data_IF_023769275911
#
_entry.id   IF_023769275911
#
_cell.length_a   1.000
_cell.length_b   1.000
_cell.length_c   1.000
_cell.angle_alpha   90.00
_cell.angle_beta   90.00
_cell.angle_gamma   90.00
#
_symmetry.space_group_name_H-M   'P 1'
#
loop_
_entity.id
_entity.type
_entity.pdbx_description
1 polymer ?
#
# COMPACT_ATOMS: atom_id res chain seq x y z
N UNK A 1 33.88 -27.10 -15.13
CA UNK A 1 32.27 -27.49 -15.67
C UNK A 1 31.61 -26.44 -16.32
N UNK A 2 31.62 -26.11 -17.22
CA UNK A 2 30.98 -25.05 -17.86
C UNK A 2 29.48 -24.64 -17.73
N UNK A 3 29.48 -23.09 -17.43
CA UNK A 3 28.03 -22.26 -17.95
C UNK A 3 28.60 -20.92 -17.86
N UNK A 4 29.22 -20.21 -18.39
CA UNK A 4 28.90 -19.54 -19.41
C UNK A 4 27.95 -18.08 -19.39
N UNK A 5 28.53 -16.86 -19.64
CA UNK A 5 27.31 -15.63 -19.34
C UNK A 5 26.45 -15.55 -20.09
N UNK A 6 25.23 -14.89 -19.80
CA UNK A 6 24.19 -14.19 -20.76
C UNK A 6 24.79 -12.88 -20.86
N UNK A 7 24.44 -11.94 -21.90
CA UNK A 7 25.51 -10.94 -22.76
C UNK A 7 24.13 -10.26 -22.83
N UNK A 8 24.36 -8.74 -22.82
CA UNK A 8 23.66 -7.51 -22.43
C UNK A 8 23.11 -7.35 -24.33
N UNK A 9 21.91 -7.63 -25.00
CA UNK A 9 21.45 -7.19 -25.82
C UNK A 9 21.26 -5.66 -26.28
N UNK A 10 21.36 -4.73 -26.32
CA UNK A 10 21.17 -3.07 -26.72
C UNK A 10 20.68 -3.27 -27.89
N UNK A 11 19.70 -2.46 -28.68
CA UNK A 11 19.17 -2.38 -29.92
C UNK A 11 19.35 -1.36 -30.03
N UNK A 12 20.79 -0.53 -30.91
CA UNK A 12 20.23 0.64 -31.35
C UNK A 12 20.11 0.68 -32.51
N UNK A 13 18.80 1.44 -32.59
CA UNK A 13 17.91 1.74 -33.97
C UNK A 13 18.74 2.90 -34.68
N UNK A 14 19.37 1.68 -35.92
CA UNK A 14 19.92 2.91 -36.80
C UNK A 14 18.88 3.31 -37.77
N UNK A 15 18.86 4.75 -37.92
CA UNK A 15 18.08 5.78 -39.05
C UNK A 15 18.69 5.43 -40.12
N UNK A 16 18.04 4.50 -41.08
CA UNK A 16 18.67 4.35 -42.65
C UNK A 16 17.38 5.19 -43.15
N UNK A 17 17.50 6.52 -44.07
CA UNK A 17 16.49 6.72 -44.68
C UNK A 17 16.53 5.97 -46.42
N UNK A 18 15.45 5.53 -47.04
CA UNK A 18 15.33 5.82 -48.92
C UNK A 18 14.26 5.72 -48.99
N UNK A 19 13.63 7.11 -50.09
CA UNK A 19 12.16 6.80 -50.31
C UNK A 19 12.03 5.98 -51.76
N UNK A 20 10.66 6.06 -51.92
CA UNK A 20 9.91 6.02 -52.99
C UNK A 20 9.04 4.19 -53.22
N UNK A 21 7.90 4.53 -53.52
CA UNK A 21 6.81 3.46 -54.42
C UNK A 21 6.23 2.79 -53.08
N UNK A 22 4.97 2.73 -52.87
CA UNK A 22 4.05 2.21 -53.94
C UNK A 22 2.47 3.49 -53.95
N UNK A 23 1.78 3.62 -54.93
CA UNK A 23 0.63 4.58 -54.93
C UNK A 23 -0.50 2.79 -54.84
N UNK A 24 -1.71 3.27 -54.16
CA UNK A 24 -2.88 2.82 -54.67
C UNK A 24 -3.30 1.49 -54.10
N UNK A 25 -4.46 1.49 -52.65
CA UNK A 25 -5.65 0.51 -53.09
C UNK A 25 -6.44 1.50 -51.75
N UNK A 26 -7.67 1.49 -52.32
CA UNK A 26 -8.95 1.99 -51.34
C UNK A 26 -9.21 0.48 -50.63
N UNK A 27 -9.15 0.70 -49.50
CA UNK A 27 -10.12 -0.37 -48.78
C UNK A 27 -10.84 0.17 -47.54
N UNK A 28 -12.21 0.15 -47.88
CA UNK A 28 -13.22 0.75 -46.37
C UNK A 28 -12.44 0.00 -44.98
N UNK A 29 -12.11 0.92 -44.15
CA UNK A 29 -11.76 0.58 -42.81
C UNK A 29 -13.56 0.96 -42.16
N UNK A 30 -14.00 0.20 -41.40
CA UNK A 30 -15.09 0.25 -40.63
C UNK A 30 -14.60 1.44 -38.82
N UNK A 31 -15.56 2.58 -39.31
CA UNK A 31 -15.76 3.32 -38.47
C UNK A 31 -15.85 3.27 -37.06
N UNK A 32 -14.78 3.67 -36.09
CA UNK A 32 -14.98 2.94 -34.88
C UNK A 32 -15.89 3.60 -33.74
N UNK A 33 -17.19 3.49 -34.24
CA UNK A 33 -18.17 4.27 -33.32
C UNK A 33 -18.32 3.53 -31.77
N UNK A 34 -17.38 2.45 -31.16
CA UNK A 34 -17.37 2.47 -29.88
C UNK A 34 -16.74 3.88 -29.24
N UNK A 35 -18.08 4.51 -28.95
CA UNK A 35 -17.70 5.68 -27.54
C UNK A 35 -16.58 5.54 -26.49
N UNK A 36 -15.55 5.81 -26.33
CA UNK A 36 -14.60 5.48 -24.74
C UNK A 36 -15.54 6.24 -24.38
N UNK A 37 -16.37 6.02 -22.82
CA UNK A 37 -17.03 6.27 -21.77
C UNK A 37 -15.60 6.82 -21.40
N UNK A 38 -15.26 8.57 -21.58
CA UNK A 38 -14.24 8.65 -21.00
C UNK A 38 -14.55 8.89 -19.11
N UNK A 39 -13.59 8.33 -18.62
CA UNK A 39 -13.48 8.37 -16.77
C UNK A 39 -13.83 9.64 -16.68
N UNK A 40 -14.50 10.60 -16.98
CA UNK A 40 -14.60 12.29 -16.52
C UNK A 40 -16.05 12.73 -15.35
N UNK A 41 -15.55 12.11 -14.45
CA UNK A 41 -16.12 13.06 -12.89
C UNK A 41 -15.65 11.82 -12.15
N UNK A 42 -14.12 12.98 -11.62
CA UNK A 42 -13.79 12.69 -10.42
C UNK A 42 -15.13 13.23 -9.43
N UNK A 43 -15.91 13.26 -8.92
CA UNK A 43 -16.90 13.68 -8.28
C UNK A 43 -16.89 12.96 -6.55
N UNK A 44 -16.04 13.18 -5.89
CA UNK A 44 -16.42 13.45 -4.57
C UNK A 44 -16.95 14.04 -3.96
N UNK A 45 -18.21 14.41 -4.20
CA UNK A 45 -19.03 14.96 -2.65
C UNK A 45 -18.91 14.30 -1.68
N UNK A 46 -18.51 15.18 -0.71
CA UNK A 46 -19.18 14.50 0.73
C UNK A 46 -17.84 14.02 1.65
N UNK A 47 -16.13 14.11 0.70
CA UNK A 47 -15.21 13.68 1.38
C UNK A 47 -14.15 14.78 2.70
N UNK A 48 -14.19 13.77 4.01
CA UNK A 48 -13.42 15.05 5.03
C UNK A 48 -12.25 15.05 4.92
N UNK A 49 -12.07 16.12 5.38
CA UNK A 49 -10.57 16.59 5.07
C UNK A 49 -9.71 17.20 6.27
N UNK A 50 -9.60 16.25 7.46
CA UNK A 50 -9.04 16.46 8.95
C UNK A 50 -7.49 16.84 8.26
N UNK A 51 -7.13 18.22 9.10
CA UNK A 51 -6.04 18.97 8.89
C UNK A 51 -4.66 18.62 9.27
N UNK A 52 -5.14 17.85 10.98
CA UNK A 52 -4.73 17.39 11.85
C UNK A 52 -4.34 15.91 12.03
N UNK A 53 -3.34 15.18 12.50
CA UNK A 53 -3.56 13.85 13.71
C UNK A 53 -4.69 13.90 14.33
N UNK A 54 -4.73 15.23 15.20
CA UNK A 54 -5.60 15.25 16.51
C UNK A 54 -7.32 15.51 15.83
N UNK A 55 -7.55 15.99 14.58
CA UNK A 55 -8.85 15.61 14.49
C UNK A 55 -9.11 14.79 13.22
N UNK A 56 -8.24 13.93 13.23
CA UNK A 56 -8.44 12.59 12.16
C UNK A 56 -8.23 11.76 13.41
N UNK A 57 -7.96 11.66 14.87
CA UNK A 57 -8.36 10.55 15.96
C UNK A 57 -9.87 10.75 16.68
N UNK A 58 -10.54 12.03 16.41
CA UNK A 58 -11.58 12.47 16.63
C UNK A 58 -12.91 11.84 15.97
N UNK A 59 -12.56 11.63 14.80
CA UNK A 59 -13.49 11.08 13.73
C UNK A 59 -14.45 9.61 14.32
N UNK A 60 -15.26 9.78 14.17
CA UNK A 60 -16.03 8.29 14.41
C UNK A 60 -16.00 7.55 13.28
N UNK A 61 -16.07 5.99 13.76
CA UNK A 61 -15.93 4.82 12.57
C UNK A 61 -16.54 5.33 10.99
N UNK A 62 -17.50 5.49 11.00
CA UNK A 62 -18.65 6.32 10.04
C UNK A 62 -17.92 7.52 9.16
N UNK A 63 -17.67 8.18 9.76
CA UNK A 63 -17.01 9.40 9.28
C UNK A 63 -15.55 9.35 8.67
N UNK A 64 -14.68 8.12 9.06
CA UNK A 64 -13.86 7.70 8.21
C UNK A 64 -13.62 6.78 7.14
N UNK A 65 -14.70 6.74 6.55
CA UNK A 65 -15.12 6.04 5.25
C UNK A 65 -15.30 7.48 4.14
N UNK A 66 -15.09 8.10 4.61
CA UNK A 66 -15.04 9.59 3.78
C UNK A 66 -13.65 10.28 3.85
N UNK A 67 -12.74 9.63 4.19
CA UNK A 67 -11.52 10.35 4.40
C UNK A 67 -10.56 9.30 3.48
N UNK A 68 -9.63 10.32 3.05
CA UNK A 68 -8.95 9.56 1.46
C UNK A 68 -7.75 8.59 2.54
N UNK A 69 -7.76 7.99 2.30
CA UNK A 69 -6.63 6.95 2.81
C UNK A 69 -5.18 7.08 3.13
N UNK A 70 -4.61 8.16 1.49
CA UNK A 70 -3.53 8.86 1.85
C UNK A 70 -3.27 9.75 2.69
N UNK A 71 -4.78 10.61 3.21
CA UNK A 71 -4.13 11.81 4.43
C UNK A 71 -4.39 11.17 5.34
N UNK A 72 -5.14 9.71 5.83
CA UNK A 72 -5.24 9.28 6.78
C UNK A 72 -3.18 9.29 7.50
N UNK A 73 -3.23 8.10 6.09
CA UNK A 73 -1.57 7.66 6.43
C UNK A 73 -0.91 9.36 6.82
N UNK A 74 -0.32 9.72 5.72
CA UNK A 74 0.40 11.04 5.90
C UNK A 74 0.27 11.80 7.33
N UNK A 75 -1.01 11.81 7.81
CA UNK A 75 -1.20 12.71 9.19
C UNK A 75 -0.39 11.89 10.27
N UNK A 76 -0.69 10.17 9.84
CA UNK A 76 -0.08 9.52 11.11
C UNK A 76 1.37 9.44 11.40
N UNK A 77 1.96 10.24 9.78
CA UNK A 77 3.93 10.44 10.23
C UNK A 77 4.04 11.96 10.25
N UNK A 78 3.07 12.50 10.49
CA UNK A 78 3.39 14.52 11.07
C UNK A 78 4.21 13.97 12.63
N UNK A 79 5.10 14.83 12.07
CA UNK A 79 5.96 15.27 13.62
C UNK A 79 6.52 13.59 14.03
N UNK A 80 6.71 12.53 13.35
CA UNK A 80 7.74 11.48 13.48
C UNK A 80 9.04 12.14 12.99
N UNK A 81 10.30 11.11 13.23
CA UNK A 81 11.57 11.50 12.60
C UNK A 81 11.36 10.69 11.24
N UNK A 82 12.18 11.78 9.99
CA UNK A 82 12.04 11.65 8.81
C UNK A 82 10.63 12.41 8.17
N UNK A 83 9.73 13.04 9.20
CA UNK A 83 8.84 13.55 8.24
C UNK A 83 8.73 15.06 8.62
N UNK A 84 9.83 15.99 9.01
CA UNK A 84 10.31 17.09 9.65
C UNK A 84 9.19 17.82 7.95
N UNK A 85 10.05 17.71 6.99
CA UNK A 85 9.39 18.32 6.01
C UNK A 85 8.25 17.96 5.09
N UNK A 86 7.57 17.37 5.48
CA UNK A 86 5.89 16.46 5.47
C UNK A 86 5.78 17.89 5.15
N UNK A 87 4.99 17.63 3.98
CA UNK A 87 3.64 18.72 3.27
C UNK A 87 2.90 17.93 2.59
N UNK A 88 2.28 17.63 3.51
CA UNK A 88 0.62 16.94 3.18
C UNK A 88 0.01 16.77 1.88
N UNK A 89 -0.20 18.20 1.64
CA UNK A 89 -1.30 18.97 0.61
C UNK A 89 -0.46 18.88 -0.77
N UNK A 90 0.92 19.09 -0.63
CA UNK A 90 1.83 18.90 -2.07
C UNK A 90 1.83 17.16 -1.94
N UNK A 91 2.15 16.36 -1.03
CA UNK A 91 1.84 14.80 -1.24
C UNK A 91 0.58 14.71 -1.68
N UNK A 92 -0.76 14.78 -1.49
CA UNK A 92 -2.07 14.35 -1.85
C UNK A 92 -2.18 14.96 -3.51
N UNK A 93 -1.57 16.05 -4.19
CA UNK A 93 -1.23 16.60 -4.93
C UNK A 93 -0.47 15.55 -6.30
N UNK A 94 0.75 15.61 -5.42
CA UNK A 94 1.14 14.75 -6.47
C UNK A 94 0.74 13.05 -6.80
N UNK A 95 -0.02 12.63 -5.75
CA UNK A 95 -0.85 11.29 -5.88
C UNK A 95 -1.78 11.47 -6.99
N UNK A 96 -2.27 12.70 -6.83
CA UNK A 96 -3.50 13.25 -8.06
C UNK A 96 -3.16 13.73 -9.16
N UNK A 97 -1.69 13.62 -9.98
CA UNK A 97 -0.88 13.97 -10.48
C UNK A 97 -0.74 12.26 -11.32
N UNK A 98 -0.09 11.02 -10.35
CA UNK A 98 0.04 10.39 -10.86
C UNK A 98 -1.19 9.17 -10.64
N UNK A 99 -1.78 9.62 -9.90
CA UNK A 99 -3.44 8.83 -10.71
C UNK A 99 -3.70 9.20 -12.49
N UNK A 100 -3.89 10.51 -12.62
CA UNK A 100 -3.88 11.23 -13.89
C UNK A 100 -3.17 9.86 -14.66
N UNK A 101 -1.80 9.80 -14.19
CA UNK A 101 -0.87 9.42 -15.29
C UNK A 101 -1.27 8.11 -15.38
N UNK A 102 -1.72 7.32 -14.49
CA UNK A 102 -1.90 6.08 -14.68
C UNK A 102 -3.60 5.77 -15.60
N UNK A 103 -3.98 6.32 -15.14
CA UNK A 103 -5.35 6.46 -15.95
C UNK A 103 -5.36 6.82 -17.65
N UNK A 104 -4.14 7.56 -17.96
CA UNK A 104 -4.05 7.68 -19.31
C UNK A 104 -3.49 6.31 -20.12
N UNK A 105 -2.40 5.58 -19.43
CA UNK A 105 -1.66 4.69 -19.68
C UNK A 105 -2.34 3.44 -19.74
N UNK A 106 -3.64 3.47 -18.37
CA UNK A 106 -4.26 2.19 -18.66
C UNK A 106 -5.15 2.14 -19.67
N UNK A 107 -5.97 3.34 -19.68
CA UNK A 107 -6.77 3.78 -20.93
C UNK A 107 -6.84 3.51 -22.35
N UNK A 108 -5.32 4.13 -22.52
CA UNK A 108 -4.67 3.74 -23.77
C UNK A 108 -3.90 2.30 -24.24
N UNK A 109 -4.04 1.51 -23.14
CA UNK A 109 -3.57 -0.11 -23.36
C UNK A 109 -4.77 -0.90 -23.09
N UNK A 110 -6.21 -0.59 -23.00
CA UNK A 110 -7.37 -1.20 -22.46
C UNK A 110 -7.72 -2.31 -23.63
N UNK A 111 -7.32 -2.10 -24.72
CA UNK A 111 -7.56 -3.02 -25.89
C UNK A 111 -6.46 -4.44 -25.57
N UNK A 112 -6.06 -4.35 -24.81
CA UNK A 112 -4.87 -5.61 -24.44
C UNK A 112 -5.69 -6.61 -23.62
N UNK A 113 -7.07 -6.17 -23.22
CA UNK A 113 -7.71 -6.92 -22.79
C UNK A 113 -8.36 -7.89 -23.64
N UNK A 114 -8.76 -7.72 -24.85
CA UNK A 114 -9.99 -7.83 -25.78
C UNK A 114 -8.70 -8.73 -27.05
N UNK A 115 -7.10 -8.00 -27.09
CA UNK A 115 -6.54 -8.68 -28.53
C UNK A 115 -5.89 -10.12 -28.15
N UNK A 116 -6.10 -11.08 -28.81
CA UNK A 116 -5.68 -12.01 -29.17
C UNK A 116 -4.09 -12.58 -28.51
N UNK A 117 -3.28 -11.61 -28.66
CA UNK A 117 -2.09 -11.15 -28.98
C UNK A 117 -1.80 -11.15 -26.56
N UNK A 118 -2.83 -10.89 -26.12
CA UNK A 118 -2.50 -10.32 -24.59
C UNK A 118 -3.74 -10.51 -23.90
N UNK A 119 -4.62 -11.23 -24.26
CA UNK A 119 -6.15 -11.26 -23.20
C UNK A 119 -5.73 -12.52 -22.45
N UNK A 120 -5.01 -13.49 -22.78
CA UNK A 120 -4.78 -14.75 -21.85
C UNK A 120 -4.10 -14.42 -20.58
N UNK A 121 -3.10 -13.61 -20.71
CA UNK A 121 -2.28 -12.70 -19.66
C UNK A 121 -2.44 -11.85 -18.84
N UNK A 122 -4.23 -11.09 -19.16
CA UNK A 122 -4.81 -10.08 -18.43
C UNK A 122 -6.11 -11.17 -18.09
N UNK A 123 -6.12 -12.59 -18.09
CA UNK A 123 -7.03 -13.63 -17.61
C UNK A 123 -8.45 -12.56 -18.51
N UNK A 124 -8.86 -12.40 -19.60
CA UNK A 124 -9.78 -11.69 -20.21
C UNK A 124 -10.38 -10.75 -19.38
N UNK A 125 -9.73 -10.00 -18.27
CA UNK A 125 -10.26 -9.53 -16.79
C UNK A 125 -9.51 -7.97 -16.87
N UNK A 126 -10.36 -6.68 -17.06
CA UNK A 126 -10.33 -5.08 -17.41
C UNK A 126 -9.49 -4.90 -15.79
N UNK A 127 -10.15 -5.64 -15.09
CA UNK A 127 -9.72 -5.65 -13.24
C UNK A 127 -8.21 -5.90 -12.97
N UNK A 128 -7.93 -7.24 -13.49
CA UNK A 128 -6.74 -7.54 -13.29
C UNK A 128 -6.07 -6.63 -14.08
N UNK A 129 -5.92 -6.37 -16.03
CA UNK A 129 -5.22 -4.97 -16.54
C UNK A 129 -4.92 -4.08 -15.75
N UNK A 130 -6.25 -3.43 -15.00
CA UNK A 130 -6.08 -2.01 -14.33
C UNK A 130 -5.14 -2.21 -13.37
N UNK A 131 -5.12 -3.28 -12.43
CA UNK A 131 -3.74 -3.67 -11.27
C UNK A 131 -2.92 -3.70 -12.14
N UNK A 132 -2.56 -4.67 -12.97
CA UNK A 132 -1.21 -4.66 -13.60
C UNK A 132 -0.53 -3.68 -13.58
N UNK A 133 -1.38 -2.41 -14.45
CA UNK A 133 -0.89 -0.86 -15.19
C UNK A 133 -0.55 -0.67 -13.84
N UNK A 134 -1.60 -0.76 -13.09
CA UNK A 134 -1.75 0.30 -11.80
C UNK A 134 0.19 0.61 -11.23
N UNK A 135 0.33 -0.76 -11.00
CA UNK A 135 1.54 -1.15 -10.05
C UNK A 135 2.82 -0.63 -11.53
N UNK A 136 2.85 -1.44 -12.84
CA UNK A 136 3.66 -0.93 -13.79
C UNK A 136 3.69 0.45 -14.08
N UNK A 137 3.16 1.35 -13.74
CA UNK A 137 3.37 2.72 -14.47
C UNK A 137 3.59 3.25 -13.61
N UNK A 138 3.02 3.02 -11.77
CA UNK A 138 3.85 3.21 -10.62
C UNK A 138 5.31 3.19 -10.23
N UNK A 139 5.59 1.92 -10.99
CA UNK A 139 7.38 1.58 -10.53
C UNK A 139 7.96 1.73 -11.62
N UNK A 140 7.72 1.32 -13.42
CA UNK A 140 8.45 1.61 -14.13
C UNK A 140 8.69 3.18 -14.90
N UNK A 141 7.37 4.16 -14.63
CA UNK A 141 7.34 5.04 -15.10
C UNK A 141 7.74 6.31 -14.58
N UNK A 142 6.80 5.94 -12.79
CA UNK A 142 6.53 7.03 -12.12
C UNK A 142 8.04 6.34 -10.89
N UNK A 143 8.93 5.21 -11.03
CA UNK A 143 9.67 5.53 -10.51
C UNK A 143 9.90 4.43 -8.50
N UNK A 144 8.41 4.79 -8.78
CA UNK A 144 8.32 3.93 -7.07
C UNK A 144 8.81 2.30 -7.08
N UNK A 145 9.40 2.54 -5.58
CA UNK A 145 10.25 1.49 -5.73
C UNK A 145 10.51 0.67 -4.20
N UNK A 146 10.64 -0.45 -3.87
CA UNK A 146 11.86 -0.54 -2.88
C UNK A 146 12.52 0.06 -2.44
N UNK A 147 12.59 0.31 -1.36
CA UNK A 147 13.81 0.83 -0.44
C UNK A 147 14.60 -0.39 -0.29
N UNK A 148 16.11 -1.19 -1.04
CA UNK A 148 16.45 -1.59 -0.84
C UNK A 148 17.58 -2.14 0.77
N UNK A 149 17.58 -0.72 1.45
CA UNK A 149 17.91 -0.75 2.92
C UNK A 149 17.18 -1.61 3.83
N UNK A 150 16.17 -1.79 3.22
CA UNK A 150 14.82 -2.33 4.72
C UNK A 150 15.00 -3.82 4.01
N UNK A 151 15.67 -4.54 3.01
CA UNK A 151 15.29 -5.70 2.73
C UNK A 151 16.43 -6.65 3.88
N UNK A 152 15.89 -7.34 4.90
CA UNK A 152 16.20 -8.07 5.91
C UNK A 152 16.90 -7.54 6.97
N UNK A 153 16.73 -5.80 7.14
CA UNK A 153 16.64 -4.64 7.96
C UNK A 153 15.84 -3.86 8.65
N UNK A 154 14.49 -4.17 7.70
CA UNK A 154 13.43 -3.48 8.42
C UNK A 154 13.52 -2.44 9.54
N UNK A 155 13.59 -1.30 9.54
CA UNK A 155 12.82 -1.03 11.08
C UNK A 155 12.12 0.14 10.73
N UNK A 156 11.37 0.38 12.31
CA UNK A 156 10.32 1.77 11.73
C UNK A 156 11.33 3.17 12.46
N UNK A 157 12.08 3.08 12.64
CA UNK A 157 13.32 4.20 13.10
C UNK A 157 13.11 5.44 12.21
N UNK A 158 13.05 5.46 10.46
CA UNK A 158 12.50 6.11 10.18
C UNK A 158 11.23 6.00 9.42
N UNK A 159 10.40 7.05 9.77
CA UNK A 159 9.20 7.13 9.14
C UNK A 159 8.74 7.40 7.84
N UNK A 160 9.82 7.46 6.52
CA UNK A 160 9.69 7.04 5.64
C UNK A 160 9.47 5.48 5.03
N UNK A 161 10.11 4.65 6.22
CA UNK A 161 10.10 3.65 5.96
C UNK A 161 8.77 2.72 5.91
N UNK A 162 7.38 3.20 6.77
CA UNK A 162 6.48 3.05 7.37
C UNK A 162 5.22 3.36 6.74
N UNK A 163 5.77 4.98 5.88
CA UNK A 163 5.11 6.13 5.92
C UNK A 163 4.55 6.20 4.15
N UNK A 164 3.47 6.33 2.96
CA UNK A 164 3.75 6.32 1.95
C UNK A 164 4.75 7.50 1.58
N UNK A 165 5.13 8.99 2.45
CA UNK A 165 5.67 9.79 2.06
C UNK A 165 7.07 9.53 1.94
N UNK A 166 7.56 8.73 2.64
CA UNK A 166 9.04 8.28 1.73
C UNK A 166 9.10 7.35 0.58
N UNK A 167 7.77 7.77 -0.57
CA UNK A 167 8.55 7.25 -1.96
C UNK A 167 7.90 8.42 -2.50
N UNK A 168 7.30 10.16 -1.76
CA UNK A 168 6.85 10.98 -2.82
C UNK A 168 8.13 12.04 -2.24
N UNK A 169 8.48 12.35 -3.81
CA UNK A 169 9.21 14.02 -3.55
C UNK A 169 8.32 15.02 -2.61
N UNK A 170 9.69 15.39 -1.90
CA UNK A 170 9.41 15.98 -0.98
C UNK A 170 9.11 17.86 -1.44
N UNK A 171 9.66 18.09 -2.58
CA UNK A 171 9.96 19.61 -3.22
C UNK A 171 9.01 19.49 -4.71
N UNK A 172 9.07 20.51 -4.90
CA UNK A 172 8.52 20.51 -6.33
C UNK A 172 10.05 20.40 -7.88
N UNK A 173 10.13 20.01 -8.52
CA UNK A 173 11.33 19.45 -9.67
C UNK A 173 12.26 18.38 -8.82
N UNK A 174 12.18 17.65 -7.72
CA UNK A 174 11.93 16.25 -7.19
C UNK A 174 11.55 15.45 -7.66
N UNK A 175 12.17 14.49 -7.99
CA UNK A 175 11.65 13.09 -8.86
C UNK A 175 11.95 11.84 -7.46
N UNK A 176 10.74 10.59 -7.81
CA UNK A 176 11.54 9.59 -7.07
C UNK A 176 12.57 9.16 -6.64
N UNK A 177 13.51 9.41 -7.70
CA UNK A 177 14.54 8.88 -7.86
C UNK A 177 15.53 9.81 -6.24
N UNK A 178 15.06 10.90 -5.96
CA UNK A 178 15.31 11.31 -4.65
C UNK A 178 14.46 11.03 -3.31
N UNK A 179 13.81 10.27 -3.53
CA UNK A 179 13.34 9.04 -2.26
C UNK A 179 14.16 8.16 -2.12
N UNK A 180 13.46 7.71 -0.88
CA UNK A 180 14.41 6.50 -0.26
C UNK A 180 13.67 5.22 -0.90
N UNK A 181 12.15 5.26 -0.70
CA UNK A 181 11.45 4.19 -1.59
C UNK A 181 10.93 3.56 -0.57
N UNK A 182 10.08 2.99 -0.79
CA UNK A 182 9.19 2.18 0.04
C UNK A 182 8.88 1.04 0.59
N UNK A 183 8.43 -0.03 1.01
CA UNK A 183 8.59 -1.17 2.15
C UNK A 183 6.96 -1.50 1.82
N UNK A 184 6.59 -2.87 2.06
CA UNK A 184 5.80 -4.05 2.30
C UNK A 184 4.85 -3.27 3.61
N UNK A 185 5.20 -2.42 4.02
CA UNK A 185 4.52 -1.44 5.42
C UNK A 185 4.05 -0.56 4.52
N UNK A 186 4.35 0.37 3.20
CA UNK A 186 4.21 1.82 2.44
C UNK A 186 3.41 1.67 1.03
N UNK A 187 4.35 0.52 0.88
CA UNK A 187 3.88 0.61 -0.97
C UNK A 187 2.33 0.14 -1.54
N UNK A 188 1.88 -0.87 -0.80
CA UNK A 188 0.38 -1.22 -0.62
C UNK A 188 -0.60 -0.05 -0.34
N UNK A 189 -0.20 0.82 0.34
CA UNK A 189 -0.62 1.93 0.86
C UNK A 189 -1.20 2.81 -0.64
N UNK A 190 -0.02 3.22 -1.16
CA UNK A 190 0.22 4.04 -2.05
C UNK A 190 -0.61 3.76 -3.35
N UNK A 191 0.06 2.39 -3.38
CA UNK A 191 -1.15 1.67 -4.87
C UNK A 191 -2.40 1.62 -4.08
N UNK A 192 -2.94 1.15 -2.87
CA UNK A 192 -4.49 1.95 -2.64
C UNK A 192 -4.31 3.27 -2.61
N UNK A 193 -3.92 4.36 -2.35
CA UNK A 193 -4.45 5.44 -2.70
C UNK A 193 -4.71 6.10 -3.70
N UNK A 194 -3.54 5.40 -4.97
CA UNK A 194 -3.50 6.09 -6.30
C UNK A 194 -4.41 5.18 -6.82
N UNK A 195 -5.19 3.86 -6.76
CA UNK A 195 -6.15 3.24 -7.35
C UNK A 195 -7.52 3.66 -6.89
N UNK A 196 -7.57 4.34 -5.55
CA UNK A 196 -8.53 5.10 -4.89
C UNK A 196 -9.29 5.97 -6.15
N UNK A 197 -8.13 7.04 -5.90
CA UNK A 197 -8.60 8.13 -6.69
C UNK A 197 -8.99 7.96 -8.69
N UNK A 198 -9.11 6.41 -9.18
CA UNK A 198 -9.37 6.13 -10.06
C UNK A 198 -10.72 5.12 -10.31
N UNK A 199 -11.17 5.37 -8.88
CA UNK A 199 -12.68 4.29 -8.02
C UNK A 199 -12.33 2.71 -8.28
N UNK A 200 -10.66 2.29 -8.49
CA UNK A 200 -10.71 1.22 -8.30
C UNK A 200 -11.22 0.40 -6.82
N UNK A 201 -12.05 -0.57 -6.59
CA UNK A 201 -12.00 -1.25 -5.42
C UNK A 201 -11.15 -1.89 -4.68
N UNK A 202 -9.90 -1.25 -4.65
CA UNK A 202 -8.71 -1.65 -3.50
C UNK A 202 -8.55 -1.33 -2.09
N UNK A 203 -8.69 -2.64 -1.48
CA UNK A 203 -8.33 -2.68 -0.03
C UNK A 203 -7.21 -2.99 0.51
N UNK A 204 -6.39 -2.65 2.01
CA UNK A 204 -5.18 -3.26 2.22
C UNK A 204 -5.70 -5.08 2.69
N UNK A 205 -4.69 -5.68 3.24
CA UNK A 205 -4.66 -6.78 3.89
C UNK A 205 -3.79 -7.23 4.42
N UNK A 206 -3.57 -7.35 5.56
CA UNK A 206 -2.37 -8.03 6.32
C UNK A 206 -2.69 -9.14 6.73
N UNK A 207 -1.08 -9.76 7.04
CA UNK A 207 -0.97 -11.33 7.55
C UNK A 207 0.23 -10.64 8.86
N UNK A 208 0.91 -11.62 9.60
CA UNK A 208 1.43 -11.13 10.62
C UNK A 208 2.87 -10.76 10.86
N UNK A 209 3.27 -10.71 9.17
CA UNK A 209 4.43 -9.64 9.26
C UNK A 209 4.52 -9.04 7.29
N UNK A 210 3.20 -9.10 6.97
CA UNK A 210 3.08 -8.46 5.02
C UNK A 210 1.92 -7.86 5.40
N UNK A 211 2.20 -6.75 4.65
CA UNK A 211 1.00 -5.82 4.35
C UNK A 211 0.58 -6.14 2.75
N UNK A 212 -0.28 -6.09 1.92
CA UNK A 212 -0.31 -6.22 0.70
C UNK A 212 -2.20 -5.73 0.04
N UNK A 213 -2.55 -5.47 -1.09
CA UNK A 213 -3.47 -5.05 -1.90
C UNK A 213 -4.29 -6.41 -2.08
N UNK A 214 -5.55 -6.10 -2.10
CA UNK A 214 -6.51 -6.66 -2.53
C UNK A 214 -7.64 -5.70 -3.66
N UNK A 215 -8.04 -6.31 -4.66
CA UNK A 215 -9.34 -6.02 -5.45
C UNK A 215 -10.04 -6.84 -4.80
N UNK A 216 -10.85 -6.05 -4.09
CA UNK A 216 -12.37 -6.33 -3.32
C UNK A 216 -13.27 -5.78 -4.18
N UNK A 217 -13.90 -6.29 -5.35
CA UNK A 217 -15.10 -5.44 -6.47
C UNK A 217 -16.51 -6.06 -6.29
N UNK A 218 -16.56 -6.81 -5.13
CA UNK A 218 -17.58 -7.63 -5.66
C UNK A 218 -19.12 -7.21 -5.84
N UNK A 219 -19.57 -6.24 -4.95
CA UNK A 219 -20.77 -5.65 -5.18
C UNK A 219 -20.15 -4.28 -5.54
N UNK A 220 -19.10 -4.15 -6.30
CA UNK A 220 -18.67 -2.79 -7.65
C UNK A 220 -20.12 -2.42 -8.49
N UNK A 221 -20.07 -1.37 -8.89
CA UNK A 221 -21.22 -1.06 -9.79
C UNK A 221 -20.84 -0.89 -10.67
N UNK A 222 -19.41 -0.79 -11.64
CA UNK A 222 -18.61 -1.41 -12.93
C UNK A 222 -18.79 -2.61 -13.18
N UNK A 223 -19.49 -3.65 -13.75
CA UNK A 223 -19.67 -4.88 -14.12
C UNK A 223 -17.86 -5.88 -14.23
N UNK A 224 -17.33 -4.85 -14.79
CA UNK A 224 -16.17 -5.21 -15.16
C UNK A 224 -15.08 -5.23 -14.27
N UNK A 225 -15.10 -4.12 -12.89
CA UNK A 225 -14.66 -4.38 -11.60
C UNK A 225 -15.58 -5.33 -10.87
N UNK A 226 -15.99 -6.03 -10.98
CA UNK A 226 -16.37 -7.22 -10.29
C UNK A 226 -15.53 -8.29 -10.18
N UNK A 227 -14.76 -8.26 -9.05
CA UNK A 227 -13.91 -9.63 -8.58
C UNK A 227 -13.02 -9.25 -7.40
N UNK A 228 -12.37 -10.58 -7.14
CA UNK A 228 -11.61 -10.49 -6.17
C UNK A 228 -10.40 -11.11 -6.02
N UNK A 229 -9.38 -10.59 -6.12
CA UNK A 229 -8.30 -11.11 -5.89
C UNK A 229 -6.88 -10.48 -5.46
N UNK A 230 -5.83 -10.77 -5.66
CA UNK A 230 -4.77 -10.18 -4.40
C UNK A 230 -3.78 -9.49 -4.83
N UNK A 231 -3.03 -9.07 -4.68
CA UNK A 231 -2.18 -8.02 -5.85
C UNK A 231 -0.63 -7.69 -4.70
N UNK A 232 0.60 -8.57 -4.93
CA UNK A 232 1.45 -8.12 -4.50
C UNK A 232 2.22 -7.32 -5.61
N UNK A 233 3.02 -6.19 -4.75
CA UNK A 233 3.44 -4.97 -5.44
C UNK A 233 4.65 -4.40 -4.83
N UNK A 234 5.20 -5.26 -3.92
CA UNK A 234 6.53 -4.79 -2.66
C UNK A 234 7.40 -5.59 -3.57
N UNK A 235 7.72 -6.35 -4.54
CA UNK A 235 8.40 -6.71 -5.09
C UNK A 235 8.59 -6.28 -6.65
N UNK A 236 9.29 -6.63 -7.67
CA UNK A 236 9.27 -5.87 -8.89
C UNK A 236 8.25 -6.84 -9.80
N UNK A 237 7.77 -5.58 -10.14
CA UNK A 237 6.17 -5.92 -11.15
C UNK A 237 5.01 -6.18 -10.42
N UNK A 238 3.95 -6.91 -10.77
CA UNK A 238 2.96 -7.23 -10.47
C UNK A 238 3.13 -9.06 -10.07
N UNK A 239 2.18 -9.39 -8.74
CA UNK A 239 2.24 -10.54 -8.82
C UNK A 239 0.92 -10.61 -8.16
N UNK A 240 -0.23 -12.11 -8.14
CA UNK A 240 -1.57 -12.19 -7.79
C UNK A 240 -1.43 -13.63 -7.56
N UNK A 241 -1.28 -13.61 -5.62
CA UNK A 241 -1.57 -14.94 -5.22
C UNK A 241 -2.62 -14.99 -4.08
N UNK A 242 -2.98 -16.32 -4.67
CA UNK A 242 -4.15 -16.69 -3.20
C UNK A 242 -4.22 -16.28 -1.22
N UNK A 243 -5.08 -16.67 -0.84
CA UNK A 243 -5.24 -16.24 0.65
C UNK A 243 -3.85 -17.24 1.37
N UNK A 244 -3.88 -18.70 0.56
CA UNK A 244 -3.40 -19.87 1.21
C UNK A 244 -1.98 -19.68 0.95
N UNK A 245 -0.96 -18.78 -0.06
CA UNK A 245 -0.11 -18.57 -0.24
C UNK A 245 0.31 -17.43 1.18
N UNK A 246 -0.09 -16.80 1.60
CA UNK A 246 0.09 -15.74 2.44
C UNK A 246 -0.04 -16.62 3.86
N UNK A 247 -1.14 -17.95 3.95
CA UNK A 247 -0.57 -18.96 4.95
C UNK A 247 0.57 -19.19 5.70
N UNK A 248 1.82 -19.02 4.66
CA UNK A 248 2.98 -19.81 4.75
C UNK A 248 4.02 -18.79 4.41
N UNK A 249 3.96 -17.70 3.79
CA UNK A 249 4.66 -16.58 3.15
C UNK A 249 4.25 -15.22 4.04
N UNK A 250 4.95 -14.37 4.53
CA UNK A 250 6.19 -14.66 4.66
C UNK A 250 6.91 -15.32 5.91
N UNK A 251 6.08 -15.47 6.66
CA UNK A 251 5.65 -16.56 8.30
C UNK A 251 4.41 -16.56 8.17
N UNK A 252 4.99 -18.17 8.49
CA UNK A 252 3.41 -19.06 8.62
C UNK A 252 2.95 -19.09 10.10
N UNK A 253 1.63 -18.96 9.63
CA UNK A 253 0.54 -18.57 10.43
C UNK A 253 -0.35 -19.56 10.41
N UNK A 254 -0.84 -19.92 11.86
CA UNK A 254 -1.84 -20.73 12.03
C UNK A 254 -3.28 -20.14 12.21
N UNK A 255 -4.52 -20.89 11.67
CA UNK A 255 -5.98 -20.94 11.51
C UNK A 255 -6.49 -19.69 12.47
N UNK A 256 -5.92 -20.21 13.61
CA UNK A 256 -6.18 -19.95 14.96
C UNK A 256 -5.30 -17.99 14.87
N UNK A 257 -4.81 -17.86 14.29
CA UNK A 257 -3.48 -16.55 14.38
C UNK A 257 -4.75 -15.97 13.35
N UNK A 258 -4.78 -16.24 12.00
CA UNK A 258 -5.74 -15.94 10.89
C UNK A 258 -7.32 -15.25 11.58
N UNK A 259 -7.90 -16.19 12.54
CA UNK A 259 -8.92 -15.83 12.87
C UNK A 259 -8.75 -15.23 14.08
N UNK A 260 -7.95 -15.03 14.87
CA UNK A 260 -8.07 -13.77 16.10
C UNK A 260 -7.25 -12.80 15.90
N UNK A 261 -6.21 -12.63 14.28
CA UNK A 261 -5.94 -11.07 14.38
C UNK A 261 -6.69 -10.75 12.84
N UNK A 262 -8.13 -11.48 13.03
CA UNK A 262 -8.35 -11.59 11.00
C UNK A 262 -7.33 -11.09 10.17
N UNK A 263 -6.83 -11.61 10.39
CA UNK A 263 -5.69 -11.83 8.68
C UNK A 263 -6.13 -12.27 7.64
N UNK A 264 -5.74 -11.93 6.32
CA UNK A 264 -6.22 -12.61 5.57
C UNK A 264 -7.36 -11.62 4.91
N UNK A 265 -8.19 -10.74 5.66
CA UNK A 265 -9.62 -9.87 5.36
C UNK A 265 -9.34 -8.63 5.28
N UNK A 266 -9.89 -8.05 3.88
CA UNK A 266 -9.89 -6.51 3.80
C UNK A 266 -10.43 -5.75 4.58
N UNK A 267 -8.99 -4.58 5.31
CA UNK A 267 -9.59 -3.49 6.05
C UNK A 267 -10.70 -2.61 5.71
N UNK A 268 -10.91 -2.35 6.77
CA UNK A 268 -12.35 -1.38 6.73
C UNK A 268 -11.17 -0.17 7.17
N UNK A 269 -12.04 1.38 6.91
CA UNK A 269 -11.23 2.40 7.00
C UNK A 269 -10.86 2.34 8.27
N UNK A 270 -11.62 2.27 9.30
CA UNK A 270 -10.92 2.43 10.71
C UNK A 270 -10.09 1.40 11.00
N UNK A 271 -10.10 0.44 10.48
CA UNK A 271 -8.84 -0.32 10.38
C UNK A 271 -7.51 0.07 9.97
N UNK A 272 -7.60 0.54 8.96
CA UNK A 272 -6.51 1.12 8.25
C UNK A 272 -5.85 2.19 8.83
N UNK A 273 -7.09 2.72 9.72
CA UNK A 273 -6.41 3.73 10.58
C UNK A 273 -5.66 3.33 11.53
N UNK A 274 -6.12 2.26 11.84
CA UNK A 274 -5.15 1.38 13.22
C UNK A 274 -4.44 1.20 12.58
N UNK A 275 -3.78 0.64 11.97
CA UNK A 275 -2.44 0.42 11.11
C UNK A 275 -1.56 1.21 11.16
N UNK A 276 -2.07 2.36 11.07
CA UNK A 276 -1.39 3.02 10.43
C UNK A 276 -0.67 4.21 11.46
N UNK A 277 -1.80 4.47 12.63
CA UNK A 277 -1.52 4.93 14.42
C UNK A 277 -0.67 3.70 14.69
N UNK A 278 -0.56 2.89 14.56
CA UNK A 278 0.15 1.30 14.98
C UNK A 278 1.67 1.72 14.51
N UNK A 279 2.30 1.73 13.31
CA UNK A 279 2.89 2.32 12.61
C UNK A 279 3.60 3.96 13.25
N UNK A 280 2.88 4.62 14.09
CA UNK A 280 3.77 5.65 14.40
C UNK A 280 3.87 5.44 15.45
N UNK A 281 3.41 4.57 16.60
CA UNK A 281 3.42 4.05 17.72
C UNK A 281 4.65 2.94 18.00
N UNK A 282 5.41 2.00 16.55
CA UNK A 282 6.35 1.69 16.57
C UNK A 282 7.67 2.61 16.21
N UNK A 283 7.36 3.97 15.03
CA UNK A 283 8.87 4.15 15.22
C UNK A 283 8.96 5.15 16.38
N UNK A 284 7.78 5.20 17.37
CA UNK A 284 8.02 6.41 18.71
C UNK A 284 8.85 5.11 19.55
N UNK A 285 8.29 3.69 19.18
CA UNK A 285 8.86 3.16 20.15
C UNK A 285 10.77 2.23 20.01
N UNK A 286 10.76 2.39 18.31
CA UNK A 286 12.15 2.39 17.90
C UNK A 286 12.67 3.61 18.41
N UNK A 287 12.60 4.54 18.41
CA UNK A 287 13.39 5.58 19.31
C UNK A 287 13.63 5.54 20.83
N UNK A 288 13.06 4.99 21.39
CA UNK A 288 12.82 5.03 23.02
C UNK A 288 12.04 5.75 23.55
N UNK A 289 10.69 6.94 22.88
CA UNK A 289 9.75 7.66 22.98
C UNK A 289 8.46 7.05 23.52
N UNK A 290 8.55 5.95 24.67
CA UNK A 290 7.95 4.66 25.15
C UNK A 290 6.35 5.43 25.74
N UNK A 291 5.80 6.65 25.94
CA UNK A 291 5.51 7.00 26.78
C UNK A 291 4.57 7.61 25.12
N UNK A 292 5.18 8.21 24.07
CA UNK A 292 4.13 9.32 22.78
C UNK A 292 3.85 7.06 22.50
N UNK A 293 4.95 6.44 22.05
CA UNK A 293 4.04 4.70 21.79
C UNK A 293 2.97 4.22 22.31
N UNK A 294 2.98 4.43 23.87
CA UNK A 294 2.03 4.61 24.54
C UNK A 294 0.71 4.80 24.14
N UNK A 295 0.81 6.11 24.07
CA UNK A 295 -0.44 6.96 23.40
C UNK A 295 -0.95 5.95 22.21
N UNK A 296 0.26 6.45 21.27
CA UNK A 296 -0.72 5.53 20.12
C UNK A 296 -0.96 4.65 19.51
N UNK A 297 -0.43 3.62 20.40
CA UNK A 297 -1.19 2.28 20.80
C UNK A 297 -2.25 2.23 21.62
N UNK A 298 -2.56 3.28 22.84
CA UNK A 298 -3.87 3.31 23.15
C UNK A 298 -5.09 4.33 22.35
N UNK A 299 -4.61 4.99 21.51
CA UNK A 299 -5.60 5.31 20.20
C UNK A 299 -5.97 4.28 19.25
N UNK A 300 -4.86 3.20 18.93
CA UNK A 300 -4.77 2.09 18.07
C UNK A 300 -6.16 1.10 19.12
N UNK A 301 -6.37 0.90 20.48
CA UNK A 301 -7.57 -0.40 20.75
C UNK A 301 -9.04 0.64 20.82
N UNK A 302 -8.74 2.11 21.01
CA UNK A 302 -10.38 2.63 20.45
C UNK A 302 -10.74 1.80 19.09
N UNK A 303 -9.97 1.79 18.06
CA UNK A 303 -10.40 1.51 17.03
C UNK A 303 -9.89 0.21 16.72
N UNK A 304 -9.52 -0.70 17.26
CA UNK A 304 -9.54 -1.73 16.92
C UNK A 304 -9.16 -3.15 18.23
N UNK A 305 -10.10 -2.53 19.34
CA UNK A 305 -9.85 -3.56 20.82
C UNK A 305 -9.93 -4.78 20.23
N UNK A 306 -10.32 -5.68 19.44
CA UNK A 306 -10.30 -6.92 19.36
C UNK A 306 -8.99 -7.69 18.92
N UNK A 307 -8.05 -7.25 18.15
CA UNK A 307 -6.69 -7.34 17.67
C UNK A 307 -5.73 -7.69 19.13
N UNK A 308 -5.36 -8.84 19.52
CA UNK A 308 -4.46 -8.96 20.52
C UNK A 308 -3.03 -8.20 20.56
N UNK A 309 -2.68 -8.44 19.33
CA UNK A 309 -1.06 -7.18 19.27
C UNK A 309 -1.06 -5.60 19.18
N UNK A 310 -2.21 -5.23 19.39
CA UNK A 310 -2.44 -3.80 19.52
C UNK A 310 -2.52 -3.80 21.07
N UNK A 311 -2.91 -4.42 21.78
CA UNK A 311 -3.23 -4.51 23.50
C UNK A 311 -1.75 -4.98 23.89
N UNK A 312 -0.93 -5.75 23.15
CA UNK A 312 0.39 -6.46 23.74
C UNK A 312 1.34 -5.45 23.38
N UNK A 313 1.33 -4.65 22.34
CA UNK A 313 2.18 -3.47 22.07
C UNK A 313 1.93 -2.49 22.86
N UNK A 314 0.56 -1.93 23.52
CA UNK A 314 0.22 -1.19 24.50
C UNK A 314 0.65 -1.44 25.82
N UNK A 315 0.83 -2.39 26.36
CA UNK A 315 1.14 -3.00 27.40
C UNK A 315 2.87 -2.64 27.53
N UNK A 316 3.78 -3.16 26.59
CA UNK A 316 4.97 -3.26 26.60
C UNK A 316 5.92 -1.82 26.75
N UNK A 317 4.60 -0.77 26.24
CA UNK A 317 5.28 0.58 25.89
C UNK A 317 4.38 1.19 27.24
N UNK A 318 3.68 1.09 27.57
CA UNK A 318 3.01 1.28 28.91
C UNK A 318 3.69 1.11 29.96
N UNK A 319 4.26 -0.19 30.38
CA UNK A 319 4.74 -0.54 30.91
C UNK A 319 6.80 0.40 31.58
N UNK A 320 7.15 0.09 30.21
CA UNK A 320 8.67 0.92 30.20
C UNK A 320 9.01 2.04 30.51
N UNK A 321 7.73 3.56 30.56
CA UNK A 321 7.35 4.48 31.09
C UNK A 321 6.24 4.76 32.47
N UNK A 322 6.02 3.82 32.61
CA UNK A 322 4.83 4.31 33.46
C UNK A 322 3.83 4.86 33.12
N UNK A 323 3.42 4.44 31.92
CA UNK A 323 2.01 5.31 31.01
C UNK A 323 0.48 4.92 31.77
N UNK A 324 0.37 5.89 32.43
CA UNK A 324 -1.27 5.87 32.81
C UNK A 324 -2.30 6.14 31.79
N UNK A 325 -2.90 5.04 31.33
CA UNK A 325 -4.33 5.53 29.91
C UNK A 325 -5.13 6.37 30.77
N UNK A 326 -5.93 6.95 29.41
CA UNK A 326 -7.51 6.93 29.93
C UNK A 326 -8.57 6.17 30.15
N UNK A 327 -8.41 4.89 28.89
CA UNK A 327 -8.80 3.85 29.15
C UNK A 327 -8.75 3.24 30.27
N UNK A 328 -10.67 3.25 31.32
CA UNK A 328 -10.82 2.27 31.90
C UNK A 328 -10.11 0.68 32.00
N UNK A 329 -10.57 0.13 31.06
CA UNK A 329 -10.31 -1.05 30.38
C UNK A 329 -8.90 -1.30 30.69
N UNK A 330 -8.12 -0.52 29.55
CA UNK A 330 -6.10 -0.48 29.66
C UNK A 330 -6.01 -0.48 31.28
N UNK A 331 -6.42 0.39 32.20
CA UNK A 331 -5.83 0.16 33.30
C UNK A 331 -6.00 -0.97 34.06
N UNK A 332 -7.50 -1.62 34.01
CA UNK A 332 -7.84 -2.87 34.31
C UNK A 332 -6.59 -4.21 33.67
N UNK A 333 -6.69 -3.77 32.56
CA UNK A 333 -5.41 -4.85 31.51
C UNK A 333 -3.89 -4.57 32.36
N UNK A 334 -3.43 -3.05 32.74
CA UNK A 334 -2.61 -2.94 32.87
C UNK A 334 -2.20 -3.55 34.61
N UNK A 335 -2.75 -3.41 35.43
CA UNK A 335 -3.32 -3.54 37.13
C UNK A 335 -3.37 -5.32 36.77
N UNK A 336 -4.10 -5.40 36.20
CA UNK A 336 -4.89 -6.89 36.54
C UNK A 336 -4.02 -7.97 36.01
N UNK A 337 -4.59 -9.55 36.42
CA UNK A 337 -3.98 -10.96 36.25
C UNK A 337 -3.07 -11.11 34.79
N UNK A 338 -3.50 -10.23 33.92
CA UNK A 338 -2.67 -9.69 32.48
C UNK A 338 -1.33 -9.51 32.57
N UNK A 339 -1.56 -8.47 33.95
CA UNK A 339 0.19 -8.07 34.13
C UNK A 339 1.57 -8.71 33.96
N UNK A 340 1.03 -9.96 33.82
CA UNK A 340 1.83 -11.37 33.47
C UNK A 340 1.98 -11.88 31.93
N UNK A 341 0.78 -11.09 31.17
CA UNK A 341 1.25 -11.27 29.67
C UNK A 341 2.69 -11.46 29.17
N UNK A 342 2.96 -11.88 28.94
CA UNK A 342 4.52 -11.73 28.53
C UNK A 342 5.26 -10.47 27.52
N UNK A 343 5.94 -10.09 28.01
CA UNK A 343 6.32 -8.95 27.36
C UNK A 343 6.41 -9.85 25.63
N UNK A 344 5.84 -9.45 24.78
CA UNK A 344 6.15 -9.85 23.72
C UNK A 344 7.49 -9.60 23.37
N UNK A 345 8.17 -10.95 23.21
CA UNK A 345 9.69 -10.99 22.62
C UNK A 345 10.17 -9.99 21.46
N UNK A 346 11.26 -8.97 21.97
CA UNK A 346 11.44 -7.97 20.70
C UNK A 346 11.51 -9.07 18.99
N UNK A 347 11.06 -10.16 19.21
CA UNK A 347 11.02 -11.20 18.19
C UNK A 347 9.74 -11.49 17.57
N UNK A 348 8.75 -11.15 18.14
CA UNK A 348 7.06 -10.92 17.96
C UNK A 348 6.49 -9.39 17.75
N UNK A 349 7.34 -8.39 18.57
CA UNK A 349 7.30 -7.19 17.21
C UNK A 349 7.75 -7.79 15.82
N UNK A 350 7.39 -7.49 15.06
CA UNK A 350 8.41 -8.26 13.67
C UNK A 350 9.51 -8.16 13.49
N UNK A 351 10.37 -8.91 14.29
CA UNK A 351 11.76 -9.19 14.50
C UNK A 351 11.97 -8.90 13.14
N UNK A 352 13.72 -7.85 12.78
CA UNK A 352 14.24 -7.30 11.76
C UNK A 352 13.76 -8.23 10.93
N UNK A 353 12.53 -7.55 10.00
CA UNK A 353 12.21 -8.49 9.21
C UNK A 353 13.09 -9.65 8.13
N UNK A 354 13.27 -10.59 8.41
CA UNK A 354 13.82 -11.48 7.62
C UNK A 354 12.67 -11.90 6.17
N UNK A 355 13.12 -10.44 5.62
CA UNK A 355 12.26 -10.68 3.99
C UNK A 355 12.60 -11.75 3.49
N UNK A 356 12.77 -12.96 3.35
CA UNK A 356 12.97 -13.70 2.48
C UNK A 356 12.67 -13.10 1.13
N UNK A 357 12.94 -12.76 0.27
CA UNK A 357 12.40 -12.39 -1.30
C UNK A 357 11.52 -13.08 -1.78
N UNK A 358 10.69 -12.68 -2.21
CA UNK A 358 9.69 -13.36 -2.98
C UNK A 358 10.62 -14.25 -3.94
N UNK A 359 9.88 -15.64 -3.80
CA UNK A 359 10.55 -16.75 -4.92
C UNK A 359 11.42 -16.11 -6.38
N UNK A 360 10.45 -14.85 -6.70
CA UNK A 360 10.71 -14.25 -7.92
C UNK A 360 11.89 -13.39 -7.95
N UNK A 361 12.32 -12.82 -6.75
CA UNK A 361 13.32 -11.91 -6.51
C UNK A 361 15.29 -13.09 -6.08
N UNK A 362 14.95 -13.95 -6.26
CA UNK A 362 16.12 -15.01 -5.75
C UNK A 362 16.47 -15.50 -7.49
#
# INVERSE_FOLDING_TARGET
MIVLGCLVIGAAVLLGARPDLIAGRGSDLPSPSNVIKPVTSLVQTGRLEPRTFSELIRLSPDDLEHVDIARMNLLCATGLPGAEDLDVEHALATLDEWAKTVAIETDRHLYRVTDPLYADHYRHSEAYFRAEFLLQVLQQDLGVRYDPRAIGNFSFADSRMAFIHGMIPAAPGETTANTPGGTCASMPVLYVAVGRRLGYPLKLVTTDSHLFVRWDGKDHPNPDFRGRFNIEGAGEGFSSFEDDYYRSWPVKVTEKQVQVNKYLVSLTPREELALFIAGRGHCAFDHGKYRHAARSYENVTRLDWARPAYRAWFLDAARRCDYVPESIALRNMLNGPDRHLPVIPQAMYPSPYRYSPTPSQK
#
